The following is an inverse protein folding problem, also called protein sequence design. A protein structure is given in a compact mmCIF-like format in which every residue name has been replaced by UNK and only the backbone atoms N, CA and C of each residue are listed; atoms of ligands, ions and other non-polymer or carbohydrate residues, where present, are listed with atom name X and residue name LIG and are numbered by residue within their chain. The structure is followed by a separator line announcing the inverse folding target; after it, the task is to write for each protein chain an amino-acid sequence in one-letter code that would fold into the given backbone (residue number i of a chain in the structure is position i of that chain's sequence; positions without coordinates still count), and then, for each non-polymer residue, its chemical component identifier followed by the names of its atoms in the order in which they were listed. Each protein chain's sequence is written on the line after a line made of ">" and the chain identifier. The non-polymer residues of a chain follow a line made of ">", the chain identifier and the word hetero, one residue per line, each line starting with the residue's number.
data_IF_728963837643
#
_entry.id   IF_728963837643
#
_cell.length_a   1.000
_cell.length_b   1.000
_cell.length_c   1.000
_cell.angle_alpha   90.00
_cell.angle_beta   90.00
_cell.angle_gamma   90.00
#
_symmetry.space_group_name_H-M   'P 1'
#
loop_
_entity.id
_entity.type
_entity.pdbx_description
1 polymer ?
#
# COMPACT_ATOMS: atom_id res chain seq x y z
N UNK A 1 -2.84 -59.57 46.43
CA UNK A 1 -3.42 -59.17 48.08
C UNK A 1 -3.85 -57.97 47.91
N UNK A 2 -5.38 -58.03 47.65
CA UNK A 2 -6.31 -58.22 47.04
C UNK A 2 -7.44 -57.31 46.96
N UNK A 3 -8.21 -57.55 46.05
CA UNK A 3 -9.74 -58.35 45.43
C UNK A 3 -10.72 -58.26 46.56
N UNK A 4 -11.85 -58.42 46.14
CA UNK A 4 -12.61 -57.67 45.10
C UNK A 4 -13.69 -57.66 44.89
N UNK A 5 -14.80 -57.64 44.18
CA UNK A 5 -15.87 -57.86 43.43
C UNK A 5 -17.15 -57.56 44.41
N UNK A 6 -18.37 -57.41 43.83
CA UNK A 6 -19.66 -57.95 42.54
C UNK A 6 -20.43 -56.93 42.20
N UNK A 7 -20.56 -56.12 41.55
CA UNK A 7 -21.29 -57.24 40.17
C UNK A 7 -22.40 -57.45 40.26
N UNK A 8 -23.57 -57.14 38.98
CA UNK A 8 -24.09 -57.80 37.92
C UNK A 8 -25.40 -56.52 37.69
N UNK A 9 -25.98 -56.41 36.32
CA UNK A 9 -25.55 -56.76 34.54
C UNK A 9 -26.78 -55.90 33.84
N UNK A 10 -26.88 -55.48 32.90
CA UNK A 10 -25.81 -56.09 31.67
C UNK A 10 -26.14 -55.06 30.06
N UNK A 11 -25.60 -55.06 29.23
CA UNK A 11 -26.01 -55.87 28.28
C UNK A 11 -26.72 -55.77 27.38
N UNK A 12 -27.06 -55.52 26.07
CA UNK A 12 -26.30 -55.72 24.57
C UNK A 12 -25.46 -54.21 23.90
N UNK A 13 -24.97 -54.69 23.26
CA UNK A 13 -24.55 -54.96 22.09
C UNK A 13 -25.91 -54.90 20.70
N UNK A 14 -25.61 -54.83 19.53
CA UNK A 14 -24.06 -54.60 18.39
C UNK A 14 -24.49 -53.79 17.01
N UNK A 15 -24.18 -53.80 15.99
CA UNK A 15 -23.20 -53.49 15.61
C UNK A 15 -23.07 -52.52 14.29
N UNK A 16 -22.19 -52.28 13.39
CA UNK A 16 -21.92 -51.84 11.87
C UNK A 16 -21.01 -50.21 11.81
N UNK A 17 -20.50 -49.09 11.18
CA UNK A 17 -20.06 -49.35 10.12
C UNK A 17 -21.16 -48.54 8.99
N UNK A 18 -20.19 -47.50 8.25
CA UNK A 18 -19.65 -46.97 7.65
C UNK A 18 -19.53 -47.80 6.24
N UNK A 19 -19.66 -46.58 5.12
CA UNK A 19 -18.55 -46.90 3.52
C UNK A 19 -19.81 -45.79 2.42
N UNK A 20 -18.77 -45.65 1.35
CA UNK A 20 -18.90 -44.82 0.48
C UNK A 20 -20.31 -44.36 0.55
N UNK A 21 -20.55 -43.01 -0.23
CA UNK A 21 -19.87 -42.58 -1.73
C UNK A 21 -20.64 -42.62 -3.34
N UNK A 22 -20.18 -41.89 -4.36
CA UNK A 22 -20.69 -42.06 -5.71
C UNK A 22 -21.17 -42.85 -6.20
N UNK A 23 -22.81 -42.16 -6.58
CA UNK A 23 -23.16 -42.53 -8.18
C UNK A 23 -24.90 -41.16 -7.76
N UNK A 24 -25.26 -41.23 -9.04
CA UNK A 24 -24.80 -41.48 -10.14
C UNK A 24 -25.55 -40.34 -11.30
N UNK A 25 -24.64 -40.94 -12.56
CA UNK A 25 -24.82 -39.59 -13.79
C UNK A 25 -26.13 -40.40 -14.57
N UNK A 26 -26.07 -39.93 -15.94
CA UNK A 26 -26.94 -40.30 -17.42
C UNK A 26 -28.62 -41.57 -16.67
N UNK A 27 -29.66 -40.56 -17.41
CA UNK A 27 -30.98 -41.03 -17.99
C UNK A 27 -31.65 -39.94 -17.64
N UNK A 28 -32.26 -39.36 -18.42
CA UNK A 28 -32.93 -40.24 -19.61
C UNK A 28 -32.78 -39.71 -21.14
N UNK A 29 -33.88 -39.68 -22.52
CA UNK A 29 -33.74 -39.56 -23.51
C UNK A 29 -34.94 -39.51 -25.16
N UNK A 30 -35.03 -38.57 -25.67
CA UNK A 30 -35.47 -38.39 -26.66
C UNK A 30 -37.44 -38.38 -26.85
N UNK A 31 -37.54 -37.58 -27.86
CA UNK A 31 -38.89 -38.08 -29.01
C UNK A 31 -40.63 -37.22 -28.12
N UNK A 32 -41.36 -36.63 -28.88
CA UNK A 32 -41.48 -36.40 -30.15
C UNK A 32 -41.90 -34.91 -30.19
N UNK A 33 -41.80 -34.41 -31.81
CA UNK A 33 -42.74 -33.56 -32.33
C UNK A 33 -42.71 -32.05 -31.70
N UNK A 34 -43.78 -31.02 -32.66
CA UNK A 34 -43.97 -31.24 -34.28
C UNK A 34 -43.62 -30.08 -35.20
N UNK A 35 -43.39 -29.92 -36.26
CA UNK A 35 -43.63 -28.66 -37.02
C UNK A 35 -44.71 -28.03 -37.06
N UNK A 36 -44.33 -26.99 -37.04
CA UNK A 36 -45.15 -25.97 -37.80
C UNK A 36 -44.55 -24.92 -38.68
N UNK A 37 -44.58 -24.77 -39.74
CA UNK A 37 -44.01 -23.89 -40.52
C UNK A 37 -44.94 -22.35 -41.02
N UNK A 38 -44.23 -21.58 -40.11
CA UNK A 38 -44.38 -19.52 -40.75
C UNK A 38 -43.21 -19.42 -41.28
N UNK A 39 -43.61 -19.05 -43.11
CA UNK A 39 -42.39 -18.38 -43.59
C UNK A 39 -42.64 -16.58 -43.64
N UNK A 40 -42.02 -16.39 -42.36
CA UNK A 40 -41.91 -14.44 -42.41
C UNK A 40 -40.83 -14.24 -43.73
N UNK A 41 -41.19 -13.32 -44.46
CA UNK A 41 -41.11 -12.87 -45.79
C UNK A 41 -39.90 -11.33 -45.24
N UNK A 42 -39.08 -11.78 -44.76
CA UNK A 42 -37.34 -11.06 -44.87
C UNK A 42 -37.67 -10.30 -45.70
N UNK A 43 -37.69 -8.76 -45.32
CA UNK A 43 -37.68 -7.48 -46.79
C UNK A 43 -35.82 -7.03 -46.27
N UNK A 44 -34.82 -7.85 -46.77
CA UNK A 44 -33.84 -7.25 -46.75
C UNK A 44 -33.23 -6.19 -47.12
N UNK A 45 -33.51 -4.98 -45.96
CA UNK A 45 -33.49 -3.94 -46.30
C UNK A 45 -31.83 -3.95 -46.23
N UNK A 46 -30.75 -3.24 -47.13
CA UNK A 46 -29.54 -3.11 -47.33
C UNK A 46 -29.08 -1.90 -45.68
N UNK A 47 -28.77 -2.20 -44.98
CA UNK A 47 -28.42 -1.41 -43.91
C UNK A 47 -26.91 -0.67 -44.21
N UNK A 48 -27.07 0.34 -45.11
CA UNK A 48 -25.66 0.59 -45.42
C UNK A 48 -24.73 1.08 -44.13
N UNK A 49 -23.79 0.29 -43.78
CA UNK A 49 -22.81 0.31 -43.15
C UNK A 49 -21.90 1.98 -42.71
N UNK A 50 -22.68 2.63 -42.16
CA UNK A 50 -22.38 4.30 -41.95
C UNK A 50 -20.96 3.53 -40.67
N UNK A 51 -19.75 3.49 -41.38
CA UNK A 51 -18.48 3.24 -40.86
C UNK A 51 -18.19 4.29 -39.75
N UNK A 52 -18.58 4.43 -38.40
CA UNK A 52 -17.91 5.15 -37.40
C UNK A 52 -16.37 5.35 -37.48
N UNK A 53 -16.05 6.00 -38.11
CA UNK A 53 -14.46 6.23 -38.14
C UNK A 53 -14.13 6.31 -36.89
N UNK A 54 -13.27 5.34 -35.82
CA UNK A 54 -12.40 5.68 -34.31
C UNK A 54 -11.83 7.02 -34.89
N UNK A 55 -12.26 8.46 -33.80
CA UNK A 55 -11.35 9.16 -33.93
C UNK A 55 -9.96 9.08 -33.35
N UNK A 56 -9.23 9.47 -34.71
CA UNK A 56 -7.87 8.94 -34.64
C UNK A 56 -6.94 9.29 -33.49
N UNK A 57 -6.15 8.37 -32.75
CA UNK A 57 -5.63 8.97 -31.90
C UNK A 57 -4.94 9.81 -32.41
N UNK A 58 -4.64 11.01 -31.42
CA UNK A 58 -3.44 11.79 -31.85
C UNK A 58 -2.15 11.47 -31.74
N UNK A 59 -1.07 12.10 -32.76
CA UNK A 59 -0.13 11.69 -33.23
C UNK A 59 0.55 12.21 -32.04
N UNK A 60 1.90 10.91 -31.64
CA UNK A 60 2.93 11.08 -30.38
C UNK A 60 3.95 11.99 -30.55
N UNK A 61 3.91 13.73 -30.42
CA UNK A 61 5.03 14.08 -30.90
C UNK A 61 6.59 14.30 -29.88
N UNK A 62 6.22 13.81 -28.31
CA UNK A 62 7.16 13.83 -27.73
C UNK A 62 6.70 13.18 -26.13
N UNK A 63 7.66 12.95 -25.42
CA UNK A 63 7.38 12.00 -24.28
C UNK A 63 8.86 12.59 -23.06
N UNK A 64 8.00 13.21 -22.27
CA UNK A 64 9.44 13.59 -20.95
C UNK A 64 9.09 12.73 -19.93
N UNK A 65 10.31 12.77 -18.97
CA UNK A 65 10.07 12.36 -18.07
C UNK A 65 10.42 12.85 -16.81
N UNK A 66 10.17 13.02 -15.34
CA UNK A 66 9.87 13.73 -14.12
C UNK A 66 9.86 12.89 -12.78
N UNK A 67 11.09 13.35 -12.57
CA UNK A 67 12.71 14.45 -12.69
C UNK A 67 13.31 14.22 -13.71
N UNK A 68 13.89 14.74 -14.20
CA UNK A 68 14.78 14.24 -15.64
C UNK A 68 15.72 13.31 -15.16
N UNK A 69 16.58 13.36 -13.91
CA UNK A 69 17.99 12.88 -13.04
C UNK A 69 17.08 12.28 -11.82
N UNK A 70 17.49 11.30 -11.39
CA UNK A 70 17.98 10.77 -9.86
C UNK A 70 18.22 10.64 -8.85
N UNK A 71 18.48 11.08 -7.81
CA UNK A 71 19.48 10.85 -6.46
C UNK A 71 19.06 10.34 -5.97
N UNK A 72 19.37 8.88 -4.79
CA UNK A 72 19.68 7.93 -3.90
C UNK A 72 20.28 8.05 -2.90
N UNK A 73 20.30 8.52 -2.13
CA UNK A 73 21.43 9.38 -0.81
C UNK A 73 21.54 9.04 0.17
N UNK A 74 20.60 7.99 0.59
CA UNK A 74 20.59 6.78 2.25
C UNK A 74 20.04 5.29 2.22
N UNK A 75 20.50 4.53 2.48
CA UNK A 75 19.27 3.22 2.48
C UNK A 75 17.86 3.38 2.62
N UNK A 76 17.63 4.69 3.28
CA UNK A 76 15.74 4.63 3.05
C UNK A 76 15.27 5.11 1.72
N UNK A 77 16.33 6.40 0.83
CA UNK A 77 15.27 6.74 -0.24
C UNK A 77 14.90 6.10 -1.13
N UNK A 78 14.04 6.94 -1.66
CA UNK A 78 12.62 6.27 -2.66
C UNK A 78 12.34 7.28 -3.62
N UNK A 79 12.33 6.96 -5.00
CA UNK A 79 12.06 7.67 -6.15
C UNK A 79 11.18 7.20 -7.31
N UNK A 80 10.01 7.82 -7.46
CA UNK A 80 8.84 7.54 -8.22
C UNK A 80 9.21 8.46 -9.35
N UNK A 81 8.79 8.03 -10.89
CA UNK A 81 8.88 9.07 -11.91
C UNK A 81 7.33 8.71 -12.62
N UNK A 82 7.19 10.17 -13.37
CA UNK A 82 5.95 10.60 -13.81
C UNK A 82 6.52 10.62 -15.52
N UNK A 83 5.58 10.27 -16.59
CA UNK A 83 6.12 10.07 -17.80
C UNK A 83 4.79 10.88 -18.39
N UNK A 84 5.31 11.65 -19.71
CA UNK A 84 4.22 12.63 -19.33
C UNK A 84 4.85 12.88 -21.77
N UNK A 85 3.07 11.87 -22.10
CA UNK A 85 3.13 11.98 -23.41
C UNK A 85 2.75 13.61 -23.99
N UNK A 86 2.85 13.88 -25.05
CA UNK A 86 2.57 15.38 -25.76
C UNK A 86 2.18 14.95 -27.10
N UNK A 87 0.81 15.16 -27.42
CA UNK A 87 0.00 14.67 -28.54
C UNK A 87 0.33 16.25 -29.83
N UNK A 88 -0.01 15.76 -31.01
CA UNK A 88 -0.05 17.17 -31.84
C UNK A 88 -1.41 17.71 -31.99
N UNK A 89 -2.49 17.39 -31.48
CA UNK A 89 -3.42 18.64 -30.55
C UNK A 89 -2.59 19.70 -29.37
N UNK A 90 -2.10 19.13 -28.81
CA UNK A 90 -0.82 19.78 -27.58
C UNK A 90 -1.47 19.07 -26.43
N UNK A 91 -2.58 17.76 -26.78
CA UNK A 91 -2.67 17.89 -25.30
C UNK A 91 -1.14 16.95 -24.82
N UNK A 92 -1.19 17.18 -23.10
CA UNK A 92 -0.29 16.54 -22.58
C UNK A 92 -1.39 15.07 -21.84
N UNK A 93 -0.68 14.00 -21.51
CA UNK A 93 -1.29 12.93 -20.49
C UNK A 93 0.04 13.06 -19.97
N UNK A 94 -0.48 11.96 -18.53
CA UNK A 94 0.49 11.13 -17.73
C UNK A 94 -0.12 9.64 -18.65
N UNK A 95 1.19 8.99 -18.68
CA UNK A 95 1.05 7.68 -19.36
C UNK A 95 2.01 6.87 -18.18
N UNK A 96 2.26 7.18 -17.52
CA UNK A 96 3.29 6.37 -16.08
C UNK A 96 2.76 5.28 -16.31
N UNK A 97 1.39 4.63 -16.17
CA UNK A 97 1.17 3.25 -15.82
C UNK A 97 1.17 2.55 -17.52
N UNK A 98 1.54 3.42 -18.36
CA UNK A 98 1.71 2.52 -19.53
C UNK A 98 2.69 2.70 -20.80
N UNK A 99 4.00 3.22 -19.53
CA UNK A 99 5.28 3.43 -20.22
C UNK A 99 6.03 1.98 -19.44
N UNK A 100 6.61 1.00 -19.92
CA UNK A 100 7.85 0.59 -19.84
C UNK A 100 9.35 1.22 -18.67
N UNK A 101 9.33 0.48 -18.21
CA UNK A 101 10.68 1.52 -17.37
C UNK A 101 11.57 -0.23 -17.04
N UNK A 102 12.73 -0.06 -17.63
CA UNK A 102 13.82 -0.77 -17.29
C UNK A 102 15.18 -0.27 -16.74
N UNK A 103 16.02 -0.55 -15.95
CA UNK A 103 17.09 -0.21 -15.19
C UNK A 103 18.69 -0.74 -15.93
N UNK A 104 19.91 -0.44 -16.48
CA UNK A 104 20.82 -0.82 -17.32
C UNK A 104 21.54 -1.41 -15.99
N UNK A 105 21.63 -1.03 -14.92
CA UNK A 105 22.60 -2.18 -14.53
C UNK A 105 22.05 -2.18 -12.65
N UNK A 106 21.23 -3.52 -12.54
CA UNK A 106 20.32 -3.34 -11.36
C UNK A 106 20.85 -3.80 -9.79
N UNK A 107 22.70 -3.42 -10.03
CA UNK A 107 23.69 -3.58 -9.18
C UNK A 107 23.26 -1.90 -7.50
N UNK A 108 22.97 -0.94 -8.86
CA UNK A 108 23.25 0.73 -7.94
C UNK A 108 21.62 0.88 -7.64
N UNK A 109 20.74 0.16 -7.81
CA UNK A 109 19.39 0.33 -7.39
C UNK A 109 18.58 -0.84 -7.61
N UNK A 110 17.16 -1.15 -7.32
CA UNK A 110 16.16 -1.80 -7.88
C UNK A 110 15.09 -0.63 -8.41
N UNK A 111 14.42 -1.69 -9.08
CA UNK A 111 12.95 -0.99 -9.70
C UNK A 111 11.63 -1.76 -9.95
N UNK A 112 10.93 -1.34 -8.83
CA UNK A 112 9.96 -2.53 -8.18
C UNK A 112 8.55 -1.67 -8.69
N UNK A 113 7.77 -1.67 -9.96
CA UNK A 113 6.61 -1.27 -9.71
C UNK A 113 6.65 0.39 -10.01
N UNK A 114 7.64 0.76 -10.68
CA UNK A 114 7.54 2.39 -10.64
C UNK A 114 8.80 2.62 -9.89
N UNK A 115 8.68 2.18 -8.76
CA UNK A 115 9.35 3.02 -7.47
C UNK A 115 11.05 2.18 -7.64
N UNK A 116 12.06 3.08 -7.46
CA UNK A 116 13.45 3.41 -7.53
C UNK A 116 13.74 2.70 -6.09
N UNK A 117 14.29 2.16 -5.83
CA UNK A 117 15.12 2.19 -4.28
C UNK A 117 16.72 1.99 -4.32
N UNK A 118 17.56 2.43 -3.69
CA UNK A 118 19.20 2.03 -3.59
C UNK A 118 19.65 0.51 -3.32
N UNK A 119 20.37 0.21 -3.48
CA UNK A 119 21.10 -1.31 -3.71
C UNK A 119 22.49 -1.25 -3.48
N UNK A 120 23.15 -0.51 -4.11
CA UNK A 120 24.75 0.01 -3.59
C UNK A 120 25.64 0.92 -4.21
N UNK A 121 26.16 1.70 -3.94
CA UNK A 121 26.87 3.00 -4.50
C UNK A 121 27.27 3.13 -5.92
N UNK A 122 27.10 3.94 -6.77
CA UNK A 122 27.42 4.19 -7.97
C UNK A 122 26.18 4.72 -8.91
N UNK A 123 26.66 4.80 -10.22
CA UNK A 123 25.90 5.63 -11.30
C UNK A 123 25.23 4.29 -12.01
N UNK A 124 23.76 4.60 -12.62
CA UNK A 124 23.28 3.58 -13.54
C UNK A 124 21.99 4.13 -14.10
N UNK A 125 21.39 4.03 -15.07
CA UNK A 125 20.47 4.82 -16.10
C UNK A 125 19.47 4.02 -16.41
N UNK A 126 18.24 4.60 -15.93
CA UNK A 126 17.05 4.07 -15.87
C UNK A 126 16.34 4.61 -17.57
N UNK A 127 15.95 3.38 -18.39
CA UNK A 127 15.36 3.55 -19.78
C UNK A 127 13.81 3.45 -19.32
N UNK A 128 13.03 4.69 -19.68
CA UNK A 128 11.98 4.71 -19.97
C UNK A 128 11.14 5.24 -21.26
N UNK A 129 10.37 3.94 -21.70
CA UNK A 129 9.75 3.65 -23.07
C UNK A 129 8.13 3.83 -23.29
N UNK A 130 7.78 4.53 -24.15
CA UNK A 130 6.16 5.07 -24.60
C UNK A 130 6.41 4.67 -25.82
N UNK A 131 5.25 4.07 -26.69
CA UNK A 131 4.79 3.66 -28.40
C UNK A 131 6.53 3.55 -28.64
N UNK A 132 6.61 4.56 -29.66
CA UNK A 132 8.14 4.71 -30.76
C UNK A 132 9.05 5.64 -29.87
N UNK A 133 8.99 5.90 -28.70
CA UNK A 133 9.81 6.97 -27.73
C UNK A 133 10.72 6.48 -26.65
N UNK A 134 11.75 6.92 -26.52
CA UNK A 134 12.41 6.19 -25.12
C UNK A 134 13.05 7.81 -24.84
N UNK A 135 13.30 7.55 -23.25
CA UNK A 135 14.33 8.39 -22.58
C UNK A 135 15.03 7.83 -21.79
N UNK A 136 16.34 8.33 -21.18
CA UNK A 136 17.21 7.85 -20.33
C UNK A 136 17.23 8.56 -19.51
N UNK A 137 17.11 8.35 -18.42
CA UNK A 137 17.32 9.50 -17.07
C UNK A 137 18.19 8.70 -16.28
N UNK A 138 19.56 9.38 -15.77
CA UNK A 138 20.48 8.77 -15.23
C UNK A 138 20.15 8.84 -13.34
N UNK A 139 20.10 8.02 -12.57
CA UNK A 139 20.21 7.45 -11.43
C UNK A 139 21.71 7.65 -10.65
N UNK A 140 22.07 8.46 -9.84
CA UNK A 140 23.08 8.36 -9.03
C UNK A 140 22.19 7.78 -7.45
N UNK A 141 23.59 7.09 -7.48
CA UNK A 141 23.49 6.51 -5.76
C UNK A 141 24.81 6.53 -4.92
N UNK A 142 24.32 7.28 -3.93
CA UNK A 142 25.29 7.91 -3.02
C UNK A 142 24.96 6.88 -1.50
N UNK A 143 25.49 6.37 -0.57
CA UNK A 143 25.31 5.62 0.83
C UNK A 143 24.48 5.34 0.78
N UNK A 144 24.27 4.07 0.29
CA UNK A 144 23.49 2.86 -0.04
C UNK A 144 23.28 1.75 1.21
N UNK A 145 24.22 2.34 1.82
CA UNK A 145 23.85 1.25 3.35
C UNK A 145 24.20 2.46 4.42
N UNK A 146 23.98 3.45 4.26
CA UNK A 146 24.16 4.19 5.51
C UNK A 146 22.40 4.66 5.88
N UNK A 147 22.14 3.97 7.05
CA UNK A 147 21.01 4.19 7.84
C UNK A 147 21.09 5.55 8.37
N UNK A 148 20.56 6.96 7.23
CA UNK A 148 19.96 8.26 8.14
C UNK A 148 19.18 8.24 9.81
N UNK A 149 19.74 9.05 10.51
CA UNK A 149 19.03 9.55 11.68
C UNK A 149 17.53 9.80 11.62
N UNK A 150 16.61 9.19 12.06
CA UNK A 150 15.26 8.97 12.40
C UNK A 150 15.01 11.06 12.90
N UNK A 151 14.56 11.56 11.87
CA UNK A 151 14.40 13.15 12.46
C UNK A 151 12.62 13.00 12.85
N UNK A 152 12.11 14.11 13.80
CA UNK A 152 10.85 14.30 14.23
C UNK A 152 10.27 14.78 13.14
N UNK A 153 10.98 16.10 12.46
CA UNK A 153 10.44 16.89 11.65
C UNK A 153 10.17 16.20 10.31
N UNK A 154 10.49 15.52 10.23
CA UNK A 154 11.09 14.94 8.60
C UNK A 154 10.27 13.53 8.63
N UNK A 155 10.71 12.69 9.37
CA UNK A 155 9.84 11.26 9.65
C UNK A 155 8.48 11.24 10.49
N UNK A 156 8.39 11.69 12.00
CA UNK A 156 7.46 11.54 12.77
C UNK A 156 6.05 12.11 12.28
N UNK A 157 6.76 13.90 12.04
CA UNK A 157 5.44 14.51 11.66
C UNK A 157 4.49 14.23 10.76
N UNK A 158 4.54 13.68 9.73
CA UNK A 158 4.27 13.29 8.33
C UNK A 158 3.57 11.88 8.75
N UNK A 159 4.07 11.89 9.53
CA UNK A 159 3.45 10.05 9.72
C UNK A 159 1.79 10.72 10.76
N UNK A 160 1.51 11.34 11.59
CA UNK A 160 1.10 11.90 12.25
C UNK A 160 0.04 12.81 11.35
N UNK A 161 0.25 13.51 10.05
CA UNK A 161 -0.59 14.30 9.39
C UNK A 161 -1.22 13.19 8.35
N UNK A 162 -0.38 11.92 7.75
CA UNK A 162 -1.01 11.08 6.65
C UNK A 162 -1.93 10.36 7.84
N UNK A 163 -1.71 9.65 8.64
CA UNK A 163 -3.01 8.67 9.61
C UNK A 163 -4.10 9.90 9.96
N UNK A 164 -3.87 10.96 9.99
CA UNK A 164 -4.76 12.20 10.37
C UNK A 164 -4.97 12.33 11.84
N UNK A 165 -3.58 11.85 12.70
CA UNK A 165 -4.32 12.18 14.58
C UNK A 165 -3.80 13.59 14.70
N UNK A 166 -3.10 14.41 13.63
CA UNK A 166 -3.23 16.13 13.88
C UNK A 166 -3.77 16.73 12.92
N UNK A 167 -5.47 16.25 12.65
CA UNK A 167 -6.21 16.98 11.82
C UNK A 167 -6.84 17.80 13.14
N UNK A 168 -7.73 18.23 12.79
CA UNK A 168 -8.60 19.64 13.54
C UNK A 168 -9.83 19.01 14.23
N UNK A 169 -10.10 17.90 13.66
CA UNK A 169 -11.46 16.41 14.11
C UNK A 169 -11.02 15.73 15.41
N UNK A 170 -9.67 15.56 16.11
CA UNK A 170 -8.90 14.94 16.59
C UNK A 170 -7.85 15.59 17.89
N UNK A 171 -6.87 15.31 17.54
CA UNK A 171 -5.56 15.76 18.75
C UNK A 171 -5.11 17.02 17.76
N UNK A 172 -5.48 17.71 16.69
CA UNK A 172 -5.28 19.12 16.12
C UNK A 172 -6.11 19.98 15.97
N UNK A 173 -6.81 19.41 16.78
CA UNK A 173 -8.45 20.88 17.55
C UNK A 173 -7.71 20.79 18.20
N UNK A 174 -8.09 22.94 18.68
CA UNK A 174 -7.48 23.89 19.89
C UNK A 174 -7.19 23.54 20.65
N UNK A 175 -8.20 22.25 21.34
CA UNK A 175 -7.83 22.01 22.76
C UNK A 175 -7.73 20.77 22.71
N UNK A 176 -7.05 20.35 21.30
CA UNK A 176 -7.05 18.60 21.24
C UNK A 176 -8.31 18.09 21.79
N UNK A 177 -7.52 16.62 22.01
CA UNK A 177 -8.84 15.85 23.06
C UNK A 177 -8.05 14.94 23.98
N UNK A 178 -9.32 14.37 24.90
CA UNK A 178 -9.15 13.85 26.07
C UNK A 178 -7.86 14.07 27.10
N UNK A 179 -7.29 15.55 27.15
CA UNK A 179 -6.27 16.15 27.67
C UNK A 179 -4.90 15.76 26.21
N UNK A 180 -4.67 15.47 25.40
CA UNK A 180 -3.54 15.41 25.03
C UNK A 180 -3.95 16.23 23.69
N UNK A 181 -2.96 16.78 23.06
CA UNK A 181 -3.04 18.25 21.93
C UNK A 181 -1.71 18.01 20.85
N UNK A 182 -1.79 18.05 19.39
CA UNK A 182 -0.91 17.90 18.35
C UNK A 182 -1.18 19.42 17.91
N UNK A 183 -0.19 19.96 16.89
CA UNK A 183 -0.45 21.25 16.43
C UNK A 183 -1.33 21.08 14.96
N UNK A 184 -2.26 21.49 14.85
CA UNK A 184 -2.61 21.63 13.09
C UNK A 184 -2.12 21.36 12.49
N UNK A 185 -1.86 20.17 11.54
CA UNK A 185 -0.83 19.77 10.55
C UNK A 185 0.62 20.15 10.72
N UNK A 186 1.16 20.02 11.80
CA UNK A 186 2.05 19.91 12.30
C UNK A 186 2.76 21.32 12.27
N UNK A 187 2.15 22.17 12.70
CA UNK A 187 2.26 23.92 12.66
C UNK A 187 3.18 24.12 13.65
N UNK A 188 3.46 23.53 14.94
CA UNK A 188 4.20 23.79 15.66
C UNK A 188 5.11 22.63 16.04
N UNK A 189 5.68 21.92 15.68
CA UNK A 189 6.73 20.51 15.63
C UNK A 189 7.31 20.66 16.99
N UNK A 190 8.56 21.47 17.20
CA UNK A 190 9.27 21.56 18.26
C UNK A 190 8.41 21.31 19.80
N UNK A 191 7.16 22.07 19.73
CA UNK A 191 6.04 22.18 20.70
C UNK A 191 5.45 20.91 20.94
N UNK A 192 5.21 20.11 19.52
CA UNK A 192 4.51 19.27 19.49
C UNK A 192 5.52 17.67 20.13
N UNK A 193 6.59 17.99 19.64
CA UNK A 193 7.98 16.74 20.69
C UNK A 193 7.57 17.06 21.98
N UNK A 194 7.61 18.29 22.17
CA UNK A 194 7.52 17.97 23.89
C UNK A 194 6.35 17.61 24.53
N UNK A 195 5.30 18.12 23.97
CA UNK A 195 3.88 17.50 24.16
C UNK A 195 3.49 16.05 24.13
N UNK A 196 4.35 15.38 23.08
CA UNK A 196 4.47 13.77 23.23
C UNK A 196 5.27 12.90 24.50
N UNK A 197 6.61 13.58 24.40
CA UNK A 197 7.89 13.32 25.25
C UNK A 197 8.17 14.02 26.59
N UNK A 198 7.58 15.36 27.05
CA UNK A 198 7.61 16.03 28.53
C UNK A 198 6.51 16.62 28.93
N UNK A 199 5.48 16.70 27.98
CA UNK A 199 4.28 17.99 28.45
C UNK A 199 3.59 16.86 30.23
N UNK A 200 3.56 15.20 29.53
CA UNK A 200 2.76 14.48 31.19
C UNK A 200 3.82 13.49 30.84
N UNK A 201 4.99 13.40 31.47
CA UNK A 201 5.86 12.20 31.66
C UNK A 201 5.40 11.03 31.77
N UNK A 202 6.55 10.21 31.06
CA UNK A 202 5.49 8.75 31.30
C UNK A 202 4.63 7.66 31.23
N UNK A 203 3.70 9.21 30.92
CA UNK A 203 2.02 8.84 30.66
C UNK A 203 1.77 8.24 28.87
N UNK A 204 2.75 8.83 27.85
CA UNK A 204 2.45 8.63 26.58
C UNK A 204 3.36 8.12 26.01
N UNK A 205 4.70 7.76 26.18
CA UNK A 205 5.78 6.92 25.84
C UNK A 205 6.87 6.42 27.18
N UNK A 206 6.84 4.99 26.87
CA UNK A 206 7.49 3.73 27.01
C UNK A 206 8.88 3.44 26.71
N UNK A 207 9.84 4.04 27.14
CA UNK A 207 11.12 4.22 25.97
C UNK A 207 11.60 2.39 26.85
N UNK A 208 11.55 1.56 27.99
CA UNK A 208 11.67 0.70 28.44
C UNK A 208 10.97 -0.64 27.30
N UNK A 209 9.77 -0.21 26.90
CA UNK A 209 8.78 -1.47 26.16
C UNK A 209 8.26 -0.20 24.98
N UNK A 210 8.88 -0.36 23.73
CA UNK A 210 8.20 0.87 22.79
C UNK A 210 7.12 0.74 22.26
N UNK A 211 6.74 -0.77 22.26
CA UNK A 211 5.34 -1.07 21.48
C UNK A 211 4.52 -1.03 22.44
N UNK A 212 4.86 -0.87 23.80
CA UNK A 212 3.66 -0.37 24.59
C UNK A 212 3.58 0.89 25.22
N UNK A 213 4.27 2.05 24.72
CA UNK A 213 3.39 3.62 24.37
C UNK A 213 2.58 3.66 24.23
N UNK A 214 1.98 3.85 25.15
CA UNK A 214 0.54 4.61 25.22
C UNK A 214 0.26 5.07 23.57
N UNK A 215 0.98 6.18 22.98
CA UNK A 215 0.97 6.64 21.60
C UNK A 215 0.93 5.00 20.71
N UNK A 216 1.38 4.22 20.60
CA UNK A 216 1.29 3.29 19.78
C UNK A 216 0.10 2.63 20.06
N UNK A 217 -0.49 1.93 21.46
CA UNK A 217 -1.76 1.87 21.64
C UNK A 217 -2.59 1.77 21.29
N UNK A 218 -2.07 3.44 21.02
CA UNK A 218 -3.71 4.53 20.95
C UNK A 218 -3.93 4.34 19.23
N UNK A 219 -2.39 4.43 18.50
CA UNK A 219 -2.76 4.61 16.85
C UNK A 219 -2.97 3.09 16.59
N UNK A 220 -2.58 2.31 17.06
CA UNK A 220 -3.09 0.74 16.86
C UNK A 220 -3.94 0.29 17.06
N UNK A 221 -5.12 0.93 18.21
CA UNK A 221 -6.35 0.70 18.70
C UNK A 221 -5.98 -0.83 19.40
N UNK A 222 -4.76 -0.93 20.03
CA UNK A 222 -4.59 -2.16 21.05
C UNK A 222 -5.50 -1.97 22.44
N UNK A 223 -5.57 -0.65 22.79
CA UNK A 223 -6.57 0.04 23.81
C UNK A 223 -7.52 0.90 23.06
N UNK A 224 -8.56 1.30 23.80
CA UNK A 224 -9.71 1.77 23.30
C UNK A 224 -9.26 3.32 22.92
N UNK A 225 -9.33 3.52 21.34
CA UNK A 225 -9.18 4.55 21.22
C UNK A 225 -9.96 5.19 20.79
N UNK A 226 -10.98 6.83 20.68
CA UNK A 226 -11.86 7.15 19.51
C UNK A 226 -11.71 8.03 18.62
N UNK A 227 -10.70 7.76 17.96
CA UNK A 227 -10.28 8.47 17.09
C UNK A 227 -10.26 6.75 15.85
N UNK A 228 -9.88 5.34 16.59
CA UNK A 228 -9.82 3.73 16.05
C UNK A 228 -8.62 4.18 15.78
N UNK A 229 -8.62 2.72 14.84
CA UNK A 229 -7.07 2.21 14.64
C UNK A 229 -6.39 3.40 13.50
N UNK A 230 -5.44 4.08 13.71
CA UNK A 230 -4.85 4.85 12.67
C UNK A 230 -3.53 4.26 12.01
N UNK A 231 -2.66 3.13 12.73
CA UNK A 231 -1.62 2.62 12.29
C UNK A 231 -1.67 1.00 12.21
N UNK A 232 -1.39 0.63 11.33
CA UNK A 232 -1.61 -1.15 11.84
C UNK A 232 -0.03 -1.62 12.22
N UNK A 233 0.21 -2.70 13.06
CA UNK A 233 1.24 -2.95 13.55
C UNK A 233 1.94 -3.81 12.16
N UNK A 234 3.18 -3.38 12.00
CA UNK A 234 4.46 -3.85 10.88
C UNK A 234 4.03 -3.16 9.53
N UNK A 235 3.21 -2.31 9.23
CA UNK A 235 3.42 -1.16 8.50
C UNK A 235 4.16 0.07 8.31
N UNK A 236 4.36 0.67 7.39
CA UNK A 236 5.72 1.86 7.32
C UNK A 236 5.80 2.91 8.37
N UNK A 237 3.88 3.28 8.78
CA UNK A 237 4.04 3.81 9.71
C UNK A 237 4.47 3.60 10.92
N UNK A 238 3.74 2.41 11.41
CA UNK A 238 4.40 1.81 12.62
C UNK A 238 5.78 1.61 12.64
N UNK A 239 6.88 1.24 11.74
CA UNK A 239 8.24 1.15 12.03
C UNK A 239 8.92 2.54 12.22
N UNK A 240 8.43 3.74 11.06
CA UNK A 240 8.52 4.76 11.31
C UNK A 240 8.55 5.49 12.81
N UNK A 241 7.38 5.27 13.59
CA UNK A 241 7.27 5.42 14.88
C UNK A 241 8.35 4.85 16.21
N UNK A 242 8.18 3.50 15.37
CA UNK A 242 8.89 2.46 16.17
C UNK A 242 10.15 2.83 16.64
N UNK A 243 10.74 3.11 14.70
CA UNK A 243 12.81 3.05 15.22
C UNK A 243 13.01 4.75 16.01
N UNK A 244 11.81 5.68 15.37
CA UNK A 244 12.00 6.96 16.50
C UNK A 244 11.74 6.85 18.13
N UNK A 245 11.28 5.58 18.56
CA UNK A 245 11.37 5.95 20.09
C UNK A 245 12.20 4.54 20.48
N UNK A 246 12.57 3.93 19.62
CA UNK A 246 14.10 2.92 19.74
C UNK A 246 15.02 3.92 19.88
N UNK A 247 15.50 4.84 19.47
CA UNK A 247 15.99 6.17 19.28
C UNK A 247 16.43 6.76 20.44
N UNK A 248 15.11 6.77 21.32
CA UNK A 248 15.04 7.49 22.49
C UNK A 248 14.19 8.44 22.36
N UNK A 249 13.43 8.63 21.39
CA UNK A 249 12.45 9.50 20.85
C UNK A 249 12.74 11.30 20.72
N UNK A 250 13.89 11.04 19.97
CA UNK A 250 15.10 12.47 19.93
C UNK A 250 14.06 13.45 19.38
N UNK A 251 14.80 14.62 19.76
CA UNK A 251 14.16 16.17 19.03
C UNK A 251 15.27 15.94 17.60
N UNK A 252 14.85 16.62 16.93
CA UNK A 252 15.83 17.32 15.56
C UNK A 252 17.34 17.87 16.18
N UNK A 253 18.42 18.01 15.56
CA UNK A 253 19.79 18.33 16.49
C UNK A 253 19.82 20.16 15.83
N UNK A 254 18.53 20.27 14.93
CA UNK A 254 18.92 21.94 14.66
C UNK A 254 17.76 22.30 13.64
N UNK A 255 17.95 23.35 12.70
CA UNK A 255 16.54 23.29 11.65
C UNK A 255 17.12 22.14 10.81
N UNK A 256 16.30 22.12 10.17
CA UNK A 256 15.83 20.86 8.93
C UNK A 256 14.98 21.11 7.65
#
# INVERSE_FOLDING_TARGET
>A
MNDSIRSVAGISRLSGACVEASCAWQQTSRRMAALAMFSAMAIAVPFAGVGMARAGESALVGVAVYPSQVYLSSAQDRQTLVVQATYADGITRDVTSKASMSIAQPNAATLEGGLLKPLADGDTVLTVAFADRSVTVPVHVERAGEMVPVSFKLDVMPVFMKTGCNTGSCHGAARGKDGFRLSLFGFDPDGDHHRLTREISGRRLNLALVEESLLMEKTTNAVPHSGGAKIKKGDEHYATLIRWLEAGAPADPGPV
#
